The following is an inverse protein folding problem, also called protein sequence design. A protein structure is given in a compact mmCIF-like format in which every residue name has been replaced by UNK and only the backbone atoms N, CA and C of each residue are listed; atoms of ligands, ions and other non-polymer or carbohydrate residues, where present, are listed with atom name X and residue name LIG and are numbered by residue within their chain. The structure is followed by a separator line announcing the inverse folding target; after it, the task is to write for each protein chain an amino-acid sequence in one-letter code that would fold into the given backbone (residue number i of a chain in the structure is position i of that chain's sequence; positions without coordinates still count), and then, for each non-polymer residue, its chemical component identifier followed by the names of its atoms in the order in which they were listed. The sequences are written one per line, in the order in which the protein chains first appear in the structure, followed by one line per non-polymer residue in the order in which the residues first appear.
data_IF_597145917117
#
_entry.id   IF_597145917117
#
_cell.length_a   1.000
_cell.length_b   1.000
_cell.length_c   1.000
_cell.angle_alpha   90.00
_cell.angle_beta   90.00
_cell.angle_gamma   90.00
#
_symmetry.space_group_name_H-M   'P 1'
#
loop_
_entity.id
_entity.type
_entity.pdbx_description
1 polymer ?
#
# COMPACT_ATOMS: atom_id res chain seq x y z
N UNK A 1 1.61 42.82 -13.61
CA UNK A 1 3.05 41.26 -14.37
C UNK A 1 2.72 40.29 -14.40
N UNK A 2 2.46 40.05 -15.40
CA UNK A 2 2.51 38.32 -15.59
C UNK A 2 3.73 37.38 -15.52
N UNK A 3 3.78 36.39 -14.83
CA UNK A 3 4.51 35.50 -14.59
C UNK A 3 4.63 34.31 -15.89
N UNK A 4 5.82 33.98 -16.07
CA UNK A 4 5.51 33.46 -17.33
C UNK A 4 5.23 31.98 -16.90
N UNK A 5 4.42 31.72 -17.51
CA UNK A 5 4.39 29.76 -17.45
C UNK A 5 5.57 29.13 -17.89
N UNK A 6 5.74 28.15 -17.03
CA UNK A 6 7.00 27.44 -17.47
C UNK A 6 6.84 26.92 -18.83
N UNK A 7 8.34 26.55 -19.42
CA UNK A 7 7.97 26.17 -20.66
C UNK A 7 7.73 24.99 -21.25
N UNK A 8 7.50 24.48 -22.16
CA UNK A 8 6.83 22.92 -22.32
C UNK A 8 7.78 21.96 -22.20
N UNK A 9 9.15 22.39 -22.42
CA UNK A 9 10.29 21.53 -22.38
C UNK A 9 10.75 21.15 -20.78
N UNK A 10 10.49 22.56 -19.46
CA UNK A 10 10.83 21.83 -18.77
C UNK A 10 9.65 21.19 -17.67
N UNK A 11 8.52 21.26 -17.98
CA UNK A 11 7.67 20.39 -17.57
C UNK A 11 7.67 18.64 -18.26
N UNK A 12 8.35 18.58 -19.35
CA UNK A 12 8.51 17.75 -20.10
C UNK A 12 10.03 16.77 -19.30
N UNK A 13 10.82 17.56 -18.93
CA UNK A 13 12.21 16.99 -18.50
C UNK A 13 11.66 16.26 -16.56
N UNK A 14 10.82 17.35 -15.78
CA UNK A 14 10.64 17.15 -15.05
C UNK A 14 9.50 15.47 -15.26
N UNK A 15 8.64 15.62 -16.10
CA UNK A 15 8.04 14.39 -16.30
C UNK A 15 8.59 13.23 -16.03
N UNK A 16 9.41 13.31 -17.14
CA UNK A 16 10.84 11.61 -17.19
C UNK A 16 11.34 11.47 -15.83
N UNK A 17 11.18 12.27 -14.61
CA UNK A 17 11.97 12.01 -13.19
C UNK A 17 11.10 11.49 -12.08
N UNK A 18 10.03 11.85 -12.66
CA UNK A 18 8.78 11.57 -11.50
C UNK A 18 8.22 10.09 -11.98
N UNK A 19 8.61 8.77 -11.32
CA UNK A 19 7.49 7.55 -11.39
C UNK A 19 6.35 8.07 -10.78
N UNK A 20 5.93 8.50 -9.65
CA UNK A 20 4.01 8.66 -9.13
C UNK A 20 3.93 10.35 -8.89
N UNK A 21 3.10 11.02 -9.24
CA UNK A 21 2.23 12.05 -8.96
C UNK A 21 0.86 11.53 -8.67
N UNK A 22 0.71 12.54 -7.10
CA UNK A 22 -0.35 12.48 -6.52
C UNK A 22 -0.45 13.62 -6.17
N UNK A 23 -2.08 14.38 -7.11
CA UNK A 23 -2.06 15.79 -7.16
C UNK A 23 -3.56 15.99 -6.53
N UNK A 24 -3.67 16.84 -4.85
CA UNK A 24 -4.71 16.94 -4.41
C UNK A 24 -5.61 15.74 -4.27
N UNK A 25 -5.31 14.82 -3.99
CA UNK A 25 -6.30 13.56 -3.78
C UNK A 25 -6.95 13.48 -2.80
N UNK A 26 -8.53 13.40 -3.18
CA UNK A 26 -9.40 12.81 -2.04
C UNK A 26 -10.00 11.54 -2.78
N UNK A 27 -10.28 10.43 -1.30
CA UNK A 27 -11.10 9.37 -1.43
C UNK A 27 -12.00 9.10 -0.42
N UNK A 28 -13.02 8.23 -0.74
CA UNK A 28 -14.28 8.21 0.08
C UNK A 28 -14.95 6.52 0.10
N UNK A 29 -15.34 6.00 1.34
CA UNK A 29 -15.58 4.61 1.62
C UNK A 29 -16.80 5.18 1.44
N UNK A 30 -17.89 4.01 0.95
CA UNK A 30 -19.48 4.31 1.15
C UNK A 30 -19.49 3.07 1.97
N UNK A 31 -20.25 3.40 3.18
CA UNK A 31 -20.44 2.29 4.61
C UNK A 31 -21.82 2.31 4.66
N UNK A 32 -22.42 1.49 3.94
CA UNK A 32 -23.52 1.01 4.25
C UNK A 32 -24.25 1.01 6.63
N UNK A 33 -24.78 1.43 6.77
CA UNK A 33 -25.07 1.78 8.09
C UNK A 33 -26.22 0.58 8.30
N UNK A 34 -25.45 -0.49 8.55
CA UNK A 34 -26.37 -1.35 9.45
C UNK A 34 -27.63 -0.80 10.57
N UNK A 35 -28.40 -1.55 10.00
CA UNK A 35 -29.69 -1.01 10.55
C UNK A 35 -29.81 -2.43 11.65
N UNK A 36 -29.24 -1.35 12.90
CA UNK A 36 -29.57 -2.69 14.05
C UNK A 36 -31.10 -2.64 14.35
N UNK A 37 -31.62 -3.76 14.31
CA UNK A 37 -32.94 -4.05 15.10
C UNK A 37 -32.70 -4.13 16.45
N UNK A 38 -33.12 -3.08 16.81
CA UNK A 38 -32.76 -2.86 18.69
C UNK A 38 -34.67 -3.28 18.43
N UNK A 39 -35.02 -3.99 19.33
CA UNK A 39 -36.10 -5.07 19.88
C UNK A 39 -37.23 -3.65 20.30
N UNK A 40 -37.20 -3.01 20.50
CA UNK A 40 -38.21 -1.64 20.85
C UNK A 40 -39.00 -1.33 19.76
N UNK A 41 -40.33 -1.93 20.20
CA UNK A 41 -41.54 -1.80 19.05
C UNK A 41 -42.11 -0.15 19.37
N UNK A 42 -41.32 0.84 19.68
CA UNK A 42 -41.45 2.47 19.49
C UNK A 42 -40.84 2.71 18.64
N UNK A 43 -39.59 2.29 18.23
CA UNK A 43 -38.50 3.17 17.47
C UNK A 43 -38.45 2.42 16.04
N UNK A 44 -39.70 1.32 15.54
CA UNK A 44 -39.90 0.84 14.27
C UNK A 44 -40.80 1.28 13.54
N UNK A 45 -41.23 2.16 13.90
CA UNK A 45 -42.30 3.17 13.35
C UNK A 45 -41.14 4.40 12.32
N UNK A 46 -40.19 5.14 13.16
CA UNK A 46 -39.79 6.16 12.80
C UNK A 46 -38.91 5.58 11.65
N UNK A 47 -38.52 4.34 11.38
CA UNK A 47 -37.03 4.27 10.93
C UNK A 47 -38.05 2.97 9.56
N UNK A 48 -39.69 3.02 9.72
CA UNK A 48 -40.34 3.02 8.71
C UNK A 48 -39.60 3.77 7.24
N UNK A 49 -39.96 4.72 7.91
CA UNK A 49 -39.91 6.37 7.19
C UNK A 49 -38.91 6.88 6.42
N UNK A 50 -37.61 6.34 6.90
CA UNK A 50 -36.27 6.68 6.37
C UNK A 50 -36.03 5.21 6.01
N UNK A 51 -36.03 5.54 4.41
CA UNK A 51 -35.50 4.78 3.50
C UNK A 51 -34.80 4.07 4.01
N UNK A 52 -34.37 2.18 3.58
CA UNK A 52 -33.22 1.46 3.66
C UNK A 52 -31.55 1.66 3.47
N UNK A 53 -31.36 2.99 2.57
CA UNK A 53 -30.44 3.34 2.25
C UNK A 53 -29.44 4.45 2.27
N UNK A 54 -29.22 4.36 3.53
CA UNK A 54 -28.31 5.34 4.26
C UNK A 54 -27.39 5.26 4.62
N UNK A 55 -26.35 5.17 2.67
CA UNK A 55 -24.68 5.22 2.42
C UNK A 55 -24.36 6.61 3.26
N UNK A 56 -23.23 6.60 4.41
CA UNK A 56 -22.25 7.23 4.61
C UNK A 56 -21.03 6.89 4.12
N UNK A 57 -20.67 8.63 3.59
CA UNK A 57 -19.18 7.99 2.82
C UNK A 57 -18.47 8.92 4.08
N UNK A 58 -17.74 8.06 4.13
CA UNK A 58 -16.46 8.00 5.05
C UNK A 58 -15.18 8.75 4.21
N UNK A 59 -14.66 9.50 4.75
CA UNK A 59 -13.31 10.58 3.66
C UNK A 59 -12.07 9.90 4.26
N UNK A 60 -11.42 9.08 3.88
CA UNK A 60 -10.17 8.15 3.93
C UNK A 60 -9.24 9.33 3.48
N UNK A 61 -8.93 9.99 2.43
CA UNK A 61 -7.59 11.04 2.08
C UNK A 61 -8.63 12.04 1.76
N UNK A 62 -7.71 13.49 1.57
CA UNK A 62 -8.36 14.93 1.59
C UNK A 62 -7.30 15.63 1.43
N UNK A 63 -7.72 15.63 -0.15
CA UNK A 63 -6.49 16.78 -0.72
C UNK A 63 -4.77 16.30 -0.65
N UNK A 64 -4.54 14.75 -0.57
CA UNK A 64 -3.30 14.75 -0.53
C UNK A 64 -2.20 15.03 -1.78
N UNK A 65 -1.16 15.70 -1.25
CA UNK A 65 -0.44 15.64 -2.84
C UNK A 65 0.49 15.19 -2.39
N UNK A 66 1.49 14.40 -3.32
CA UNK A 66 3.22 13.83 -3.09
C UNK A 66 3.70 13.21 -4.56
N UNK A 67 4.89 13.17 -4.77
CA UNK A 67 5.70 12.73 -5.72
C UNK A 67 6.45 11.87 -5.29
N UNK A 68 6.97 10.94 -6.25
CA UNK A 68 8.06 10.39 -6.25
C UNK A 68 8.78 9.83 -7.01
N UNK A 69 9.92 10.26 -6.98
CA UNK A 69 11.12 10.03 -7.76
C UNK A 69 11.04 8.58 -8.32
N UNK A 70 11.68 8.38 -9.77
CA UNK A 70 12.13 7.39 -10.34
C UNK A 70 13.47 7.02 -9.16
N UNK A 71 13.26 5.72 -8.95
CA UNK A 71 14.62 5.11 -8.48
C UNK A 71 14.47 5.37 -6.48
N UNK A 72 13.64 5.83 -6.33
CA UNK A 72 13.26 6.69 -5.01
C UNK A 72 12.86 5.62 -4.35
N UNK A 73 12.62 6.00 -2.45
CA UNK A 73 11.58 4.90 -1.65
C UNK A 73 10.95 5.80 -0.67
N UNK A 74 9.74 5.86 -1.04
CA UNK A 74 9.02 6.83 -0.49
C UNK A 74 8.31 6.00 1.07
N UNK A 75 8.78 6.47 2.23
CA UNK A 75 8.43 5.58 3.48
C UNK A 75 7.10 6.51 3.59
N UNK A 76 5.71 5.82 3.87
CA UNK A 76 4.25 6.48 4.38
C UNK A 76 4.32 6.01 5.74
N UNK A 77 4.27 7.48 6.95
CA UNK A 77 4.26 7.20 8.02
C UNK A 77 2.81 7.49 8.60
N UNK A 78 1.81 7.19 10.07
CA UNK A 78 0.72 7.61 10.19
C UNK A 78 -0.13 6.34 10.91
N UNK A 79 -0.79 6.64 12.05
CA UNK A 79 -1.82 5.90 12.54
C UNK A 79 -2.32 4.57 12.05
N UNK A 80 -3.27 3.70 12.39
CA UNK A 80 -4.08 2.87 11.91
C UNK A 80 -4.99 4.06 11.75
N UNK A 81 -5.85 3.52 10.32
CA UNK A 81 -6.66 4.69 10.14
C UNK A 81 -6.72 5.90 9.28
N UNK A 82 -4.78 6.46 9.73
CA UNK A 82 -4.36 7.56 8.78
C UNK A 82 -4.86 7.85 7.28
N UNK A 83 -5.09 6.81 6.59
CA UNK A 83 -5.35 6.82 5.14
C UNK A 83 -4.22 6.18 4.20
N UNK A 84 -3.40 5.79 4.80
CA UNK A 84 -1.86 4.69 4.14
C UNK A 84 -2.21 3.95 3.35
N UNK A 85 -2.95 2.80 3.69
CA UNK A 85 -3.52 1.52 2.80
C UNK A 85 -4.45 2.36 2.09
N UNK A 86 -5.00 3.20 1.56
CA UNK A 86 -5.93 4.15 0.98
C UNK A 86 -5.36 5.01 -0.44
N UNK A 87 -4.49 5.34 0.27
CA UNK A 87 -3.56 6.08 -0.76
C UNK A 87 -2.75 4.91 -1.35
N UNK A 88 -2.11 3.81 -0.95
CA UNK A 88 -1.38 3.00 -1.60
C UNK A 88 -2.22 2.21 -2.30
N UNK A 89 -3.73 2.06 -2.07
CA UNK A 89 -4.64 1.38 -2.99
C UNK A 89 -5.24 2.69 -3.96
N UNK A 90 -5.15 3.57 -4.32
CA UNK A 90 -5.51 4.79 -5.11
C UNK A 90 -3.98 4.23 -6.06
N UNK A 91 -2.71 4.43 -5.56
CA UNK A 91 -1.77 4.69 -6.38
C UNK A 91 -1.83 3.24 -7.41
N UNK A 92 -2.21 1.80 -6.80
CA UNK A 92 -2.37 1.13 -7.56
C UNK A 92 -3.94 1.13 -8.63
N UNK A 93 -4.24 1.95 -8.59
CA UNK A 93 -6.06 1.93 -8.95
C UNK A 93 -6.88 1.48 -8.88
N UNK A 94 -6.70 0.77 -7.68
CA UNK A 94 -7.68 -0.07 -7.23
C UNK A 94 -8.73 0.64 -6.76
N UNK A 95 -8.82 2.01 -6.28
CA UNK A 95 -9.72 2.52 -5.68
C UNK A 95 -9.56 4.11 -6.71
N UNK A 96 -10.44 4.54 -7.31
CA UNK A 96 -10.26 5.77 -7.74
C UNK A 96 -10.67 6.83 -7.22
N UNK A 97 -9.68 7.69 -6.84
CA UNK A 97 -9.91 9.16 -6.20
C UNK A 97 -11.04 9.99 -6.70
N UNK A 98 -11.98 10.47 -5.48
CA UNK A 98 -13.03 11.26 -5.83
C UNK A 98 -12.57 12.69 -6.06
N UNK A 99 -11.40 12.98 -6.13
CA UNK A 99 -10.63 14.45 -6.71
C UNK A 99 -9.46 13.84 -6.47
N UNK A 100 -8.96 15.22 -8.00
CA UNK A 100 -7.98 15.16 -7.72
C UNK A 100 -7.36 13.90 -9.01
N UNK A 101 -5.76 13.76 -9.04
CA UNK A 101 -5.44 12.49 -9.92
C UNK A 101 -4.18 12.27 -9.06
N UNK A 102 -4.31 10.79 -9.92
CA UNK A 102 -3.03 10.00 -9.76
C UNK A 102 -2.37 10.17 -11.39
N UNK A 103 -1.01 9.87 -11.09
CA UNK A 103 -0.30 9.28 -12.09
C UNK A 103 1.51 8.76 -12.05
N UNK A 104 1.08 7.50 -12.75
CA UNK A 104 1.73 6.38 -12.14
C UNK A 104 2.67 5.87 -13.66
N UNK A 105 3.93 5.73 -13.58
CA UNK A 105 4.57 6.00 -14.93
C UNK A 105 5.29 4.65 -14.62
N UNK A 106 4.90 3.61 -15.32
CA UNK A 106 5.87 2.22 -15.21
C UNK A 106 5.01 1.40 -14.69
N UNK A 107 5.56 -0.27 -14.81
CA UNK A 107 4.50 -0.89 -13.71
C UNK A 107 4.60 -1.21 -12.76
N UNK A 108 3.25 -1.44 -12.28
CA UNK A 108 2.61 -1.72 -10.95
C UNK A 108 2.71 -2.90 -10.31
N UNK A 109 3.43 -3.26 -9.46
CA UNK A 109 3.13 -4.64 -8.44
C UNK A 109 3.09 -4.01 -7.26
N UNK A 110 1.81 -4.59 -6.52
CA UNK A 110 1.75 -4.01 -5.60
C UNK A 110 0.93 -5.17 -4.51
N UNK A 111 1.81 -5.17 -3.35
CA UNK A 111 1.33 -6.05 -1.72
C UNK A 111 1.02 -5.29 -0.97
N UNK A 112 -0.43 -5.12 -1.40
CA UNK A 112 -1.32 -4.44 -0.47
C UNK A 112 -2.04 -5.68 0.70
N UNK A 113 -1.93 -6.71 0.45
CA UNK A 113 -2.63 -7.75 1.54
C UNK A 113 -2.21 -8.89 1.00
N UNK A 114 -2.25 -9.91 2.07
CA UNK A 114 -1.53 -10.96 1.62
C UNK A 114 -2.49 -11.99 1.06
N UNK A 115 -2.33 -12.16 -0.02
CA UNK A 115 -2.81 -13.15 -1.03
C UNK A 115 -3.69 -12.04 -2.02
N UNK A 116 -3.97 -10.90 -2.14
CA UNK A 116 -4.76 -10.36 -2.87
C UNK A 116 -4.30 -10.21 -4.57
N UNK A 117 -5.11 -11.04 -5.36
CA UNK A 117 -5.03 -11.38 -6.63
C UNK A 117 -5.03 -13.09 -6.71
N UNK A 118 -4.59 -13.92 -6.27
CA UNK A 118 -4.35 -15.15 -5.92
C UNK A 118 -6.20 -15.88 -5.77
N UNK A 119 -6.00 -16.77 -6.66
CA UNK A 119 -7.37 -17.52 -6.73
C UNK A 119 -6.94 -18.61 -5.56
N UNK A 120 -7.78 -18.56 -4.84
CA UNK A 120 -7.44 -19.49 -3.35
C UNK A 120 -8.34 -21.22 -3.86
N UNK A 121 -8.42 -21.36 -4.82
CA UNK A 121 -9.04 -22.88 -5.70
C UNK A 121 -7.61 -23.37 -6.42
N UNK A 122 -6.77 -22.86 -6.91
CA UNK A 122 -5.46 -23.30 -7.68
C UNK A 122 -4.66 -23.13 -6.41
N UNK A 123 -3.67 -23.77 -6.83
CA UNK A 123 -2.32 -24.69 -6.15
C UNK A 123 -1.33 -23.23 -6.14
N UNK A 124 -0.79 -23.10 -5.07
CA UNK A 124 0.35 -22.04 -4.83
C UNK A 124 1.47 -21.46 -6.23
N UNK A 125 1.52 -23.05 -7.13
CA UNK A 125 2.52 -22.84 -7.96
C UNK A 125 1.95 -22.39 -9.53
N UNK A 126 0.31 -22.61 -9.32
CA UNK A 126 -0.51 -22.09 -10.76
C UNK A 126 -0.57 -20.73 -10.42
N UNK A 127 -1.11 -20.19 -9.08
CA UNK A 127 -1.04 -18.79 -8.86
C UNK A 127 0.33 -18.00 -9.14
N UNK A 128 1.83 -18.48 -9.23
CA UNK A 128 2.88 -17.98 -9.62
C UNK A 128 2.56 -17.36 -11.21
N UNK A 129 2.25 -18.67 -11.56
CA UNK A 129 2.42 -18.82 -13.66
C UNK A 129 1.31 -17.75 -13.83
N UNK A 130 -0.11 -17.62 -12.68
CA UNK A 130 -1.04 -16.90 -13.71
C UNK A 130 -0.47 -15.48 -13.06
N UNK A 131 -0.06 -14.89 -11.78
CA UNK A 131 0.65 -13.57 -11.33
C UNK A 131 1.55 -13.24 -12.15
N UNK A 132 2.21 -14.12 -12.78
CA UNK A 132 3.15 -13.58 -13.83
C UNK A 132 2.71 -13.17 -15.08
N UNK A 133 2.14 -14.19 -15.73
CA UNK A 133 1.22 -13.45 -17.00
C UNK A 133 0.51 -12.75 -17.00
N UNK A 134 -0.28 -12.36 -15.66
CA UNK A 134 -1.11 -11.01 -15.54
C UNK A 134 -0.61 -9.94 -15.52
N UNK A 135 0.66 -9.71 -15.26
CA UNK A 135 1.32 -8.79 -15.20
C UNK A 135 3.04 -8.88 -16.51
N UNK A 136 1.98 -9.75 -17.75
CA UNK A 136 2.96 -9.45 -18.89
C UNK A 136 4.46 -9.88 -18.56
N UNK A 137 5.03 -10.35 -17.71
CA UNK A 137 6.24 -11.23 -17.52
C UNK A 137 6.55 -11.94 -18.73
N UNK A 138 7.39 -12.35 -19.23
CA UNK A 138 7.81 -13.19 -20.32
C UNK A 138 7.53 -14.58 -20.12
N UNK A 139 6.64 -15.39 -20.88
CA UNK A 139 6.19 -16.74 -21.20
C UNK A 139 7.21 -17.53 -21.00
N UNK A 140 8.37 -17.55 -21.52
CA UNK A 140 9.68 -18.28 -21.68
C UNK A 140 10.21 -18.44 -20.49
N UNK A 141 10.34 -17.29 -19.55
CA UNK A 141 10.68 -17.04 -18.39
C UNK A 141 10.32 -17.24 -16.86
N UNK A 142 8.64 -17.63 -17.49
CA UNK A 142 7.75 -18.10 -16.21
C UNK A 142 8.20 -19.15 -15.83
N UNK A 143 9.15 -20.06 -16.04
CA UNK A 143 10.15 -21.41 -15.23
C UNK A 143 10.71 -21.04 -14.33
N UNK A 144 11.77 -20.02 -14.78
CA UNK A 144 13.38 -19.41 -14.10
C UNK A 144 12.15 -18.64 -12.57
N UNK A 145 11.47 -18.03 -13.29
CA UNK A 145 10.38 -16.79 -12.12
C UNK A 145 9.66 -17.58 -11.09
N UNK A 146 9.03 -18.56 -11.32
CA UNK A 146 8.66 -19.67 -10.65
C UNK A 146 9.68 -20.63 -9.72
N UNK A 147 10.39 -20.78 -10.42
CA UNK A 147 11.50 -21.63 -8.92
C UNK A 147 12.52 -20.83 -8.29
N UNK A 148 12.65 -19.64 -8.45
CA UNK A 148 12.80 -18.48 -8.29
C UNK A 148 12.04 -18.04 -6.62
N UNK A 149 10.55 -17.59 -6.77
CA UNK A 149 9.89 -17.79 -6.28
C UNK A 149 9.49 -18.97 -4.88
N UNK A 150 9.40 -19.93 -5.55
CA UNK A 150 9.70 -21.16 -4.85
C UNK A 150 10.25 -21.40 -3.42
N UNK A 151 11.63 -21.16 -4.30
CA UNK A 151 12.75 -21.23 -2.97
C UNK A 151 13.11 -19.75 -2.15
N UNK A 152 12.50 -18.76 -2.50
CA UNK A 152 12.18 -17.59 -1.92
C UNK A 152 10.91 -17.46 -0.55
N UNK A 153 9.71 -18.46 -1.24
CA UNK A 153 9.01 -18.30 -0.30
C UNK A 153 8.66 -19.91 0.89
N UNK A 154 9.66 -20.40 0.48
CA UNK A 154 9.98 -21.77 1.30
C UNK A 154 8.57 -22.56 1.53
N UNK A 155 7.80 -22.70 0.97
CA UNK A 155 6.79 -23.29 1.34
C UNK A 155 6.66 -24.68 1.09
N UNK A 156 7.72 -25.76 0.90
CA UNK A 156 7.84 -26.74 0.05
C UNK A 156 7.29 -27.54 -0.45
N UNK A 157 6.37 -28.63 -0.04
CA UNK A 157 4.74 -29.72 -0.81
C UNK A 157 3.67 -28.41 -0.51
N UNK A 158 3.34 -27.56 0.38
CA UNK A 158 2.39 -26.75 0.32
C UNK A 158 2.01 -26.17 -0.90
N UNK A 159 3.20 -25.62 -1.51
CA UNK A 159 3.17 -25.12 -3.07
C UNK A 159 2.00 -25.62 -4.70
N UNK A 160 1.87 -27.38 -4.00
CA UNK A 160 1.31 -28.07 -4.95
C UNK A 160 -0.61 -28.06 -4.09
N UNK A 161 -0.63 -27.67 -2.86
CA UNK A 161 -2.03 -27.52 -2.51
C UNK A 161 -3.00 -26.76 -2.81
N UNK A 162 -4.30 -26.37 -3.06
CA UNK A 162 -5.26 -25.23 -3.04
C UNK A 162 -4.95 -24.40 -2.32
N UNK A 163 -4.74 -22.97 -2.56
CA UNK A 163 -3.90 -21.90 -1.54
C UNK A 163 -5.13 -21.78 -0.40
N UNK A 164 -6.57 -22.28 -0.34
CA UNK A 164 -7.32 -22.02 0.72
C UNK A 164 -6.97 -22.97 1.86
N UNK A 165 -5.98 -23.70 1.68
CA UNK A 165 -5.23 -24.99 2.49
C UNK A 165 -4.24 -24.08 3.59
N UNK A 166 -3.51 -22.52 2.70
CA UNK A 166 -2.71 -22.30 3.20
C UNK A 166 -3.44 -20.98 4.66
N UNK A 167 -2.35 -21.17 5.39
CA UNK A 167 -2.43 -19.92 6.40
C UNK A 167 -2.38 -18.66 5.78
N UNK A 168 -2.47 -17.18 6.81
CA UNK A 168 -2.28 -16.06 6.47
C UNK A 168 -1.07 -15.86 6.15
N UNK A 169 -0.20 -16.30 6.76
CA UNK A 169 1.59 -16.10 6.66
C UNK A 169 2.02 -16.63 5.27
N UNK A 170 1.42 -18.19 5.19
CA UNK A 170 1.70 -19.02 4.01
C UNK A 170 1.71 -18.06 2.82
N UNK A 171 0.27 -17.66 2.46
CA UNK A 171 -0.36 -16.62 1.41
C UNK A 171 0.51 -15.17 1.45
N UNK A 172 0.95 -14.71 2.58
CA UNK A 172 1.91 -13.84 2.38
C UNK A 172 3.16 -13.79 2.22
N UNK A 173 3.91 -15.29 2.21
CA UNK A 173 5.21 -15.21 1.99
C UNK A 173 5.26 -15.53 0.49
N UNK A 174 4.14 -15.87 -0.55
CA UNK A 174 3.93 -16.69 -1.61
C UNK A 174 3.65 -15.12 -2.70
N UNK A 175 3.07 -14.50 -1.86
CA UNK A 175 2.81 -12.91 -2.61
C UNK A 175 3.59 -12.08 -2.66
N UNK A 176 4.57 -11.41 -1.47
CA UNK A 176 6.09 -11.33 -1.37
C UNK A 176 6.84 -11.61 -2.36
N UNK A 177 7.19 -12.88 -1.63
CA UNK A 177 8.33 -14.30 -3.21
C UNK A 177 7.69 -13.37 -4.63
N UNK A 178 6.82 -13.65 -4.78
CA UNK A 178 6.24 -13.47 -6.56
C UNK A 178 6.48 -11.96 -6.81
N UNK A 179 5.89 -10.87 -5.92
CA UNK A 179 6.11 -9.66 -6.40
C UNK A 179 7.40 -9.01 -6.35
N UNK A 180 8.09 -9.58 -5.37
CA UNK A 180 9.62 -8.98 -5.29
C UNK A 180 10.67 -9.90 -6.51
N UNK A 181 10.18 -10.80 -7.32
CA UNK A 181 10.96 -11.57 -8.08
C UNK A 181 9.79 -10.81 -9.68
N UNK A 182 9.03 -10.37 -9.78
CA UNK A 182 8.48 -9.74 -10.86
C UNK A 182 9.41 -8.48 -11.51
N UNK A 183 10.01 -8.13 -10.55
CA UNK A 183 10.99 -6.64 -10.93
C UNK A 183 10.06 -5.74 -11.77
N UNK A 184 9.15 -5.04 -10.80
CA UNK A 184 8.47 -3.94 -11.29
C UNK A 184 9.13 -2.81 -11.14
N UNK A 185 9.03 -1.75 -12.59
CA UNK A 185 8.83 -0.71 -12.17
C UNK A 185 8.94 0.48 -10.81
N UNK A 186 7.67 -0.01 -10.37
CA UNK A 186 7.28 0.77 -9.20
C UNK A 186 6.31 -0.56 -8.12
N UNK A 187 7.00 -0.33 -6.99
CA UNK A 187 6.90 -1.96 -5.93
C UNK A 187 5.82 -1.00 -4.91
N UNK A 188 4.26 -1.10 -4.59
CA UNK A 188 4.28 -1.03 -3.46
C UNK A 188 4.14 -1.88 -2.46
N UNK A 189 3.85 -1.57 -0.95
CA UNK A 189 4.26 -2.01 -0.09
C UNK A 189 3.53 -2.06 1.09
N UNK A 190 2.21 -2.45 1.43
CA UNK A 190 1.62 -2.31 2.70
C UNK A 190 2.20 -3.17 3.75
N UNK A 191 2.28 -2.55 4.95
CA UNK A 191 2.57 -3.47 6.46
C UNK A 191 2.52 -5.01 6.43
N UNK A 192 1.74 -5.39 5.36
CA UNK A 192 1.67 -6.97 5.45
C UNK A 192 2.93 -7.85 5.76
N UNK A 193 4.29 -7.38 5.72
CA UNK A 193 5.50 -8.05 5.71
C UNK A 193 5.74 -8.05 7.29
N UNK A 194 4.90 -7.47 8.23
CA UNK A 194 4.85 -8.25 9.57
C UNK A 194 4.98 -9.38 10.25
N UNK A 195 4.54 -10.37 9.05
CA UNK A 195 4.21 -11.62 9.59
C UNK A 195 5.48 -12.44 8.88
N UNK A 196 5.07 -14.05 9.39
CA UNK A 196 6.51 -14.91 9.10
C UNK A 196 7.65 -14.64 10.07
N UNK A 197 8.25 -16.11 10.42
CA UNK A 197 9.00 -16.10 10.82
C UNK A 197 10.29 -15.39 10.93
N UNK A 198 11.72 -15.51 12.06
CA UNK A 198 13.06 -14.64 11.63
C UNK A 198 13.18 -14.97 10.51
N UNK A 199 13.98 -16.02 9.98
CA UNK A 199 14.11 -16.41 9.30
C UNK A 199 14.09 -15.82 7.49
N UNK A 200 12.60 -15.44 7.74
CA UNK A 200 11.82 -14.99 6.66
C UNK A 200 11.52 -13.65 6.67
N UNK A 201 11.64 -12.52 7.72
CA UNK A 201 11.85 -11.26 8.00
C UNK A 201 13.33 -11.13 7.39
N UNK A 202 14.26 -11.77 7.60
CA UNK A 202 15.80 -11.70 7.33
C UNK A 202 15.99 -11.82 5.71
N UNK A 203 15.46 -12.92 5.04
CA UNK A 203 15.32 -12.83 3.51
C UNK A 203 14.68 -11.66 2.67
N UNK A 204 13.41 -11.15 3.76
CA UNK A 204 12.37 -9.88 2.73
C UNK A 204 13.49 -8.51 3.03
N UNK A 205 14.01 -8.33 4.30
CA UNK A 205 15.12 -7.85 4.60
C UNK A 205 15.92 -7.44 3.32
N UNK A 206 17.14 -8.38 3.29
CA UNK A 206 17.62 -8.80 2.25
C UNK A 206 17.53 -8.59 0.94
N UNK A 207 15.92 -8.92 0.68
CA UNK A 207 15.52 -8.44 -0.86
C UNK A 207 14.99 -7.29 -0.87
N UNK A 208 14.31 -6.60 0.10
CA UNK A 208 14.34 -5.42 -0.04
C UNK A 208 15.01 -4.40 0.03
N UNK A 209 16.97 -4.37 0.30
CA UNK A 209 17.94 -3.85 0.62
C UNK A 209 18.13 -3.98 -1.07
N UNK A 210 18.05 -5.39 -1.89
CA UNK A 210 18.30 -5.13 -3.60
C UNK A 210 17.23 -4.71 -4.13
N UNK A 211 16.13 -4.44 -3.52
CA UNK A 211 15.52 -3.74 -4.48
C UNK A 211 15.35 -2.27 -4.57
N UNK A 212 16.06 -1.60 -3.44
CA UNK A 212 15.90 -0.59 -3.14
C UNK A 212 17.16 0.08 -3.65
N UNK A 213 18.56 -0.41 -3.89
CA UNK A 213 19.77 -0.35 -4.32
C UNK A 213 19.45 -0.80 -5.93
N UNK A 214 18.68 -1.25 -6.51
CA UNK A 214 18.63 -1.73 -7.90
C UNK A 214 17.96 -0.59 -8.62
N UNK A 215 17.46 0.50 -8.06
CA UNK A 215 16.77 1.76 -8.59
C UNK A 215 15.82 1.53 -8.31
N UNK A 216 14.70 0.61 -8.13
CA UNK A 216 13.16 0.65 -8.55
C UNK A 216 12.86 1.20 -7.45
N UNK A 217 11.29 2.09 -7.94
CA UNK A 217 10.64 2.80 -6.95
C UNK A 217 9.40 2.20 -6.41
N UNK A 218 9.71 2.85 -4.69
CA UNK A 218 9.31 1.81 -3.96
C UNK A 218 8.32 2.98 -3.04
N UNK A 219 7.06 2.58 -2.69
CA UNK A 219 6.68 3.04 -1.79
C UNK A 219 6.34 2.36 -0.63
N UNK A 220 6.46 2.36 0.57
CA UNK A 220 6.41 1.17 1.63
C UNK A 220 6.07 2.13 2.82
N UNK A 221 4.68 1.28 3.33
CA UNK A 221 3.52 1.86 4.23
C UNK A 221 4.47 0.27 5.63
N UNK A 222 4.84 1.27 6.52
CA UNK A 222 5.61 0.26 7.70
C UNK A 222 5.70 0.87 9.27
N UNK A 223 5.28 0.05 10.35
CA UNK A 223 5.61 0.78 11.65
C UNK A 223 6.70 0.73 12.48
N UNK A 224 7.54 -0.06 11.22
CA UNK A 224 8.95 -0.72 11.42
C UNK A 224 9.94 0.52 11.06
N UNK A 225 9.10 1.92 11.99
CA UNK A 225 10.83 3.24 11.87
C UNK A 225 11.63 3.37 11.83
N UNK A 226 12.50 1.79 12.27
CA UNK A 226 14.00 1.39 11.90
C UNK A 226 13.99 0.99 10.42
N UNK A 227 13.18 0.32 9.78
CA UNK A 227 13.14 0.27 8.47
C UNK A 227 13.12 1.29 7.43
N UNK A 228 12.22 2.13 7.45
CA UNK A 228 11.83 2.69 6.74
C UNK A 228 12.98 3.74 7.18
N UNK A 229 13.76 4.29 7.92
CA UNK A 229 14.90 5.41 8.25
C UNK A 229 16.30 4.80 7.64
N UNK A 230 16.39 3.22 7.42
CA UNK A 230 17.16 2.76 6.30
C UNK A 230 17.20 2.50 5.03
N UNK A 231 15.65 2.91 4.52
CA UNK A 231 15.18 2.23 2.94
C UNK A 231 15.08 3.17 2.30
N UNK A 232 14.11 4.06 3.22
CA UNK A 232 13.23 5.58 2.89
C UNK A 232 14.72 6.46 2.28
N UNK A 233 14.41 7.17 1.24
CA UNK A 233 15.11 8.23 0.42
C UNK A 233 14.11 9.62 0.91
N UNK A 234 12.80 9.02 1.11
CA UNK A 234 11.56 10.80 1.37
C UNK A 234 10.54 10.23 2.56
N UNK A 235 10.05 10.91 2.83
CA UNK A 235 8.53 10.35 4.16
C UNK A 235 7.83 11.09 3.94
N UNK A 236 6.37 10.50 4.20
CA UNK A 236 4.92 11.58 3.96
C UNK A 236 4.73 11.07 5.05
N UNK A 237 4.15 11.72 6.16
CA UNK A 237 3.48 11.25 7.15
C UNK A 237 2.21 11.98 7.22
N UNK A 238 1.14 11.07 7.34
CA UNK A 238 -0.77 10.69 6.96
C UNK A 238 -1.26 10.92 8.49
N UNK A 239 -2.04 12.43 8.54
CA UNK A 239 -2.85 12.13 9.50
C UNK A 239 -4.61 12.40 9.79
N UNK A 240 -5.19 11.70 9.48
CA UNK A 240 -6.48 11.90 9.41
C UNK A 240 -7.21 12.21 7.78
N UNK A 241 -6.07 11.43 6.89
CA UNK A 241 -6.49 11.41 5.19
C UNK A 241 -5.69 12.73 5.13
N UNK A 242 -5.06 13.10 5.63
CA UNK A 242 -4.21 14.49 5.16
C UNK A 242 -2.83 14.57 5.20
N UNK A 243 -2.09 14.71 4.88
CA UNK A 243 -0.39 14.74 4.76
C UNK A 243 0.09 16.28 5.74
N UNK A 244 0.74 15.68 6.91
CA UNK A 244 0.99 16.59 7.80
C UNK A 244 2.45 17.03 7.64
N UNK A 245 2.81 16.20 7.27
CA UNK A 245 4.62 16.72 6.96
C UNK A 245 5.40 15.48 5.62
N UNK A 246 5.59 16.12 4.91
CA UNK A 246 6.82 15.19 4.05
C UNK A 246 8.26 16.15 3.92
N UNK A 247 9.21 15.04 3.55
CA UNK A 247 10.58 15.55 2.97
C UNK A 247 11.28 14.36 4.26
N UNK A 248 12.60 15.14 4.20
CA UNK A 248 13.38 14.10 5.03
C UNK A 248 13.78 12.82 6.11
N UNK A 249 13.92 11.69 6.07
CA UNK A 249 13.24 10.34 6.84
C UNK A 249 13.44 10.73 8.52
N UNK A 250 14.56 11.23 8.47
CA UNK A 250 15.11 11.49 10.05
C UNK A 250 14.12 12.66 10.38
N UNK A 251 13.49 13.60 9.52
CA UNK A 251 12.96 14.88 10.57
C UNK A 251 11.41 14.43 10.72
N UNK A 252 10.86 13.80 9.44
CA UNK A 252 9.98 13.43 9.57
C UNK A 252 9.11 12.30 10.49
N UNK A 253 10.31 11.53 10.99
CA UNK A 253 9.87 10.31 11.65
C UNK A 253 10.33 11.50 13.44
N UNK A 254 10.71 11.77 13.75
CA UNK A 254 11.32 12.57 14.68
C UNK A 254 10.11 13.33 15.03
N UNK A 255 9.46 14.38 14.10
CA UNK A 255 8.05 14.95 14.41
C UNK A 255 7.12 13.92 14.82
N UNK A 256 6.89 12.78 13.77
CA UNK A 256 5.85 11.99 14.20
C UNK A 256 6.25 11.07 15.37
N UNK A 257 6.55 11.12 15.98
CA UNK A 257 7.03 10.18 17.10
C UNK A 257 6.79 11.18 18.48
N UNK A 258 7.23 12.35 18.33
CA UNK A 258 6.54 13.45 18.76
C UNK A 258 5.61 13.37 19.43
N UNK A 259 4.83 13.76 17.88
CA UNK A 259 3.33 13.87 17.93
C UNK A 259 2.47 12.64 18.93
N UNK A 260 3.16 11.45 18.25
CA UNK A 260 2.90 10.45 19.67
C UNK A 260 2.97 10.13 20.95
N UNK A 261 3.90 10.60 21.45
CA UNK A 261 3.98 10.73 22.74
C UNK A 261 2.96 11.94 23.35
N UNK A 262 3.11 12.64 22.97
CA UNK A 262 1.85 13.88 23.15
C UNK A 262 0.38 13.54 23.21
N UNK A 263 -0.34 12.82 22.27
CA UNK A 263 -1.51 12.34 22.52
C UNK A 263 -1.29 11.44 23.40
N UNK A 264 -0.76 10.34 23.60
CA UNK A 264 -0.30 9.28 24.95
C UNK A 264 -0.46 9.96 26.02
N UNK A 265 0.06 11.20 26.81
CA UNK A 265 0.26 11.84 27.47
C UNK A 265 -1.37 12.41 27.82
N UNK A 266 -1.69 12.96 26.68
CA UNK A 266 -3.19 13.50 26.83
C UNK A 266 -4.30 12.56 27.05
N UNK A 267 -4.18 11.67 26.98
CA UNK A 267 -5.02 10.35 27.10
C UNK A 267 -5.15 9.95 28.68
N UNK A 268 -3.65 9.73 29.06
CA UNK A 268 -3.19 9.35 30.54
C UNK A 268 -3.85 10.48 31.09
N UNK A 269 -4.02 11.82 30.85
CA UNK A 269 -4.58 13.04 31.84
C UNK A 269 -6.22 12.99 31.83
N UNK A 270 -6.81 12.35 31.08
CA UNK A 270 -8.41 12.17 30.94
C UNK A 270 -9.18 11.19 31.32
N UNK A 271 -8.14 10.03 32.20
CA UNK A 271 -8.44 9.19 32.96
C UNK A 271 -8.69 9.46 34.66
#
# INVERSE_FOLDING_TARGET
MNEPSPSTSETDALSEVIAISVENVSASYQVRKEVRLTTSFRDGFSNLLRGPNSTRLVPALRGVSATVPKGSVLGVLGRNGAGKSTLLRAIAGIIPPTEGRIVVRGEISALLSAGVGFNRQLTGRTNIELGALAMDFPEDRIGELTESVVEFAQLGEYLEFPMRAYSSGMSMRLGFALAAHLDPEVLLIDEALAGGDSKFKERVAGKMEELCSSGRTIVLVSHAMRAIKAMATSCLWLHQGKVVQDGDPDDVIREYLRFCRLEASDELDDE
#
